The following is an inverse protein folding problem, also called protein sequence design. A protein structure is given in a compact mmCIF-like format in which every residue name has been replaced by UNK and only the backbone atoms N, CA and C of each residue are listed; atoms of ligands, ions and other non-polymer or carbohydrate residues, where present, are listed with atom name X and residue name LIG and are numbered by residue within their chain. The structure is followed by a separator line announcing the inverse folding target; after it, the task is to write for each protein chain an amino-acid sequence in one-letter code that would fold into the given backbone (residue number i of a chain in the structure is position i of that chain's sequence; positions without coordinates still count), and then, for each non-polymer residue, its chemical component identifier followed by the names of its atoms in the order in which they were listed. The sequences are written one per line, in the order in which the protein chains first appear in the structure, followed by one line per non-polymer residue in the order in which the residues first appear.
data_IF_874569394261
#
_entry.id   IF_874569394261
#
_cell.length_a   1.000
_cell.length_b   1.000
_cell.length_c   1.000
_cell.angle_alpha   90.00
_cell.angle_beta   90.00
_cell.angle_gamma   90.00
#
_symmetry.space_group_name_H-M   'P 1'
#
loop_
_entity.id
_entity.type
_entity.pdbx_description
1 polymer ?
#
# COMPACT_ATOMS: atom_id res chain seq x y z
N UNK A 1 -20.44 -30.82 -26.45
CA UNK A 1 -20.28 -30.56 -25.33
C UNK A 1 -20.69 -31.54 -24.29
N UNK A 2 -20.26 -32.59 -23.47
CA UNK A 2 -20.75 -33.77 -22.96
C UNK A 2 -21.53 -33.17 -21.65
N UNK A 3 -22.32 -34.12 -20.96
CA UNK A 3 -23.13 -33.64 -20.16
C UNK A 3 -21.89 -33.26 -18.93
N UNK A 4 -20.79 -34.00 -18.88
CA UNK A 4 -19.99 -33.69 -17.99
C UNK A 4 -19.40 -32.54 -18.05
N UNK A 5 -18.97 -32.08 -19.21
CA UNK A 5 -18.46 -30.49 -19.52
C UNK A 5 -19.81 -29.51 -19.35
N UNK A 6 -20.41 -29.97 -19.37
CA UNK A 6 -21.73 -28.99 -18.81
C UNK A 6 -21.86 -28.87 -17.27
N UNK A 7 -21.66 -29.57 -16.72
CA UNK A 7 -21.36 -29.70 -15.47
C UNK A 7 -20.06 -28.98 -14.53
N UNK A 8 -19.03 -29.22 -15.35
CA UNK A 8 -17.47 -28.70 -14.84
C UNK A 8 -17.95 -27.02 -14.99
N UNK A 9 -18.16 -26.72 -16.38
CA UNK A 9 -18.26 -25.27 -16.60
C UNK A 9 -19.55 -24.19 -16.05
N UNK A 10 -20.89 -25.08 -15.74
CA UNK A 10 -21.99 -24.48 -15.18
C UNK A 10 -22.47 -25.19 -14.16
N UNK A 11 -21.92 -25.89 -13.42
CA UNK A 11 -22.78 -26.60 -12.17
C UNK A 11 -22.40 -25.60 -11.07
N UNK A 12 -22.11 -24.14 -10.57
CA UNK A 12 -22.18 -22.91 -9.50
C UNK A 12 -23.74 -22.83 -9.73
N UNK A 13 -24.39 -23.08 -11.23
CA UNK A 13 -25.68 -22.11 -11.66
C UNK A 13 -26.32 -23.68 -11.71
N UNK A 14 -26.42 -24.60 -11.00
CA UNK A 14 -27.09 -25.89 -11.29
C UNK A 14 -27.45 -25.74 -9.92
N UNK A 15 -29.48 -26.23 -10.25
CA UNK A 15 -29.88 -26.96 -8.57
C UNK A 15 -29.02 -27.72 -7.54
N UNK A 16 -28.61 -27.15 -6.18
CA UNK A 16 -28.19 -27.81 -5.54
C UNK A 16 -27.49 -29.87 -5.24
N UNK A 17 -28.33 -29.93 -5.81
CA UNK A 17 -28.84 -31.44 -6.48
C UNK A 17 -27.96 -31.51 -7.26
N UNK A 18 -27.22 -30.33 -8.28
CA UNK A 18 -26.17 -31.07 -9.21
C UNK A 18 -25.10 -30.07 -8.97
N UNK A 19 -25.01 -29.74 -7.62
CA UNK A 19 -23.28 -29.14 -7.16
C UNK A 19 -22.43 -29.92 -6.95
N UNK A 20 -21.26 -29.30 -7.74
CA UNK A 20 -20.40 -30.22 -7.05
C UNK A 20 -20.03 -30.81 -5.70
N UNK A 21 -20.20 -31.63 -4.65
CA UNK A 21 -19.76 -31.68 -3.42
C UNK A 21 -18.49 -31.63 -3.33
N UNK A 22 -17.28 -30.90 -3.07
CA UNK A 22 -16.19 -30.58 -2.69
C UNK A 22 -16.03 -31.29 -1.48
N UNK A 23 -15.00 -32.28 -1.63
CA UNK A 23 -14.59 -32.94 -0.27
C UNK A 23 -14.28 -32.06 0.89
N UNK A 24 -14.80 -32.33 1.90
CA UNK A 24 -14.31 -31.16 3.43
C UNK A 24 -13.36 -30.83 3.35
N UNK A 25 -12.33 -31.57 3.31
CA UNK A 25 -10.65 -31.31 3.22
C UNK A 25 -10.28 -29.43 1.93
N UNK A 26 -11.35 -29.53 0.60
CA UNK A 26 -11.11 -28.78 -0.10
C UNK A 26 -11.94 -27.57 0.57
N UNK A 27 -13.06 -27.76 0.91
CA UNK A 27 -13.75 -27.03 1.54
C UNK A 27 -13.76 -25.59 2.28
N UNK A 28 -12.70 -26.51 3.39
CA UNK A 28 -12.07 -25.67 4.54
C UNK A 28 -10.85 -25.04 3.65
N UNK A 29 -10.30 -26.04 2.94
CA UNK A 29 -9.24 -24.60 1.81
C UNK A 29 -9.80 -23.60 1.15
N UNK A 30 -10.35 -23.78 0.43
CA UNK A 30 -11.45 -22.66 -0.46
C UNK A 30 -11.88 -21.40 0.85
N UNK A 31 -12.65 -22.01 1.94
CA UNK A 31 -12.79 -21.02 2.83
C UNK A 31 -12.00 -20.00 3.34
N UNK A 32 -10.82 -20.65 3.53
CA UNK A 32 -9.34 -20.11 4.20
C UNK A 32 -8.57 -19.00 3.12
N UNK A 33 -9.13 -19.04 2.58
CA UNK A 33 -8.23 -18.60 1.30
C UNK A 33 -9.27 -17.37 0.84
N UNK A 34 -8.74 -15.98 1.06
CA UNK A 34 -9.98 -14.50 0.72
C UNK A 34 -9.29 -14.20 -1.00
N UNK A 35 -10.27 -14.11 -1.51
CA UNK A 35 -10.15 -13.81 -3.09
C UNK A 35 -10.60 -12.55 -3.43
N UNK A 36 -9.74 -11.61 -4.12
CA UNK A 36 -10.51 -10.71 -4.90
C UNK A 36 -10.18 -10.65 -6.38
N UNK A 37 -10.99 -10.27 -7.27
CA UNK A 37 -10.55 -10.00 -8.17
C UNK A 37 -10.95 -8.36 -9.01
N UNK A 38 -9.94 -8.49 -9.92
CA UNK A 38 -9.86 -7.43 -10.39
C UNK A 38 -9.89 -7.22 -12.20
N UNK A 39 -11.49 -7.31 -12.64
CA UNK A 39 -11.88 -7.10 -13.73
C UNK A 39 -11.00 -6.34 -15.10
N UNK A 40 -11.18 -6.95 -16.39
CA UNK A 40 -11.14 -5.90 -17.26
C UNK A 40 -11.83 -4.59 -17.57
N UNK A 41 -13.02 -4.37 -17.24
CA UNK A 41 -13.80 -3.56 -16.69
C UNK A 41 -13.27 -2.69 -15.85
N UNK A 42 -12.66 -2.40 -14.65
CA UNK A 42 -12.38 -2.18 -13.41
C UNK A 42 -13.24 -1.08 -12.39
N UNK A 43 -13.90 -0.18 -13.75
CA UNK A 43 -14.77 1.55 -13.37
C UNK A 43 -16.15 0.92 -13.49
N UNK A 44 -16.85 -0.58 -13.66
CA UNK A 44 -18.05 -0.69 -13.58
C UNK A 44 -18.08 -1.19 -12.22
N UNK A 45 -17.64 -2.35 -12.08
CA UNK A 45 -17.51 -2.88 -10.69
C UNK A 45 -17.25 -2.71 -9.33
N UNK A 46 -16.78 -1.09 -8.84
CA UNK A 46 -17.09 -0.17 -7.38
C UNK A 46 -18.41 -0.02 -7.17
N UNK A 47 -19.39 -0.54 -8.29
CA UNK A 47 -21.03 -0.33 -8.49
C UNK A 47 -21.76 -0.92 -7.04
N UNK A 48 -20.98 -1.93 -6.45
CA UNK A 48 -21.41 -2.63 -5.51
C UNK A 48 -21.55 -2.28 -3.91
N UNK A 49 -21.01 -1.47 -3.78
CA UNK A 49 -20.72 -1.10 -2.48
C UNK A 49 -21.65 0.58 -1.88
N UNK A 50 -21.98 1.32 -3.14
CA UNK A 50 -22.88 2.38 -3.28
C UNK A 50 -24.15 2.22 -3.13
N UNK A 51 -25.06 2.10 -2.42
CA UNK A 51 -26.20 1.80 -2.29
C UNK A 51 -26.83 3.74 -1.98
N UNK A 52 -27.63 4.26 -2.68
CA UNK A 52 -28.13 5.04 -2.65
C UNK A 52 -27.90 6.74 -2.84
N UNK A 53 -27.87 7.69 -3.69
CA UNK A 53 -28.13 8.71 -4.24
C UNK A 53 -27.96 9.22 -5.71
N UNK A 54 -29.07 10.14 -6.18
CA UNK A 54 -28.99 10.18 -7.36
C UNK A 54 -28.10 11.96 -7.58
N UNK A 55 -27.03 10.97 -8.35
CA UNK A 55 -26.34 12.45 -9.08
C UNK A 55 -25.11 11.77 -10.18
N UNK A 56 -25.32 13.39 -11.01
CA UNK A 56 -24.94 13.32 -11.72
C UNK A 56 -23.71 12.57 -12.66
N UNK A 57 -24.11 12.28 -13.88
CA UNK A 57 -22.39 11.64 -14.51
C UNK A 57 -21.25 12.17 -14.57
N UNK A 58 -20.69 12.03 -14.02
CA UNK A 58 -19.52 12.51 -14.37
C UNK A 58 -18.02 10.71 -14.01
N UNK A 59 -17.44 10.71 -15.13
CA UNK A 59 -16.31 9.54 -15.15
C UNK A 59 -16.16 9.13 -13.81
N UNK A 60 -16.45 7.80 -13.73
CA UNK A 60 -16.28 7.13 -12.51
C UNK A 60 -15.18 7.15 -11.69
N UNK A 61 -13.66 7.06 -12.96
CA UNK A 61 -12.44 7.53 -12.57
C UNK A 61 -11.99 8.65 -11.81
N UNK A 62 -12.75 9.50 -12.24
CA UNK A 62 -12.35 10.97 -11.73
C UNK A 62 -13.06 11.02 -10.03
N UNK A 63 -13.93 10.41 -9.90
CA UNK A 63 -14.44 10.02 -8.49
C UNK A 63 -13.37 9.12 -7.59
N UNK A 64 -13.03 7.81 -8.44
CA UNK A 64 -12.61 7.13 -6.94
C UNK A 64 -10.42 7.21 -6.90
N UNK A 65 -10.13 8.13 -7.83
CA UNK A 65 -8.93 8.89 -7.56
C UNK A 65 -9.05 10.07 -6.10
N UNK A 66 -9.92 11.16 -6.71
CA UNK A 66 -10.12 12.11 -5.05
C UNK A 66 -10.57 11.41 -4.25
N UNK A 67 -11.51 10.15 -4.35
CA UNK A 67 -11.72 9.55 -3.10
C UNK A 67 -10.75 8.96 -2.44
N UNK A 68 -9.74 8.11 -3.08
CA UNK A 68 -8.31 7.49 -2.98
C UNK A 68 -7.65 8.78 -2.30
N UNK A 69 -7.68 9.95 -2.59
CA UNK A 69 -6.85 10.81 -1.80
C UNK A 69 -7.15 11.12 -0.53
N UNK A 70 -8.56 11.09 -0.18
CA UNK A 70 -9.48 11.57 1.06
C UNK A 70 -9.26 10.43 1.66
N UNK A 71 -9.44 9.25 1.45
CA UNK A 71 -9.23 8.08 2.42
C UNK A 71 -7.76 7.53 3.08
N UNK A 72 -6.58 7.98 2.01
CA UNK A 72 -5.06 8.38 2.37
C UNK A 72 -4.93 9.10 3.69
N UNK A 73 -5.61 10.49 3.33
CA UNK A 73 -5.06 11.87 4.17
C UNK A 73 -6.23 11.41 5.25
N UNK A 74 -7.33 10.51 5.55
CA UNK A 74 -7.99 9.94 6.86
C UNK A 74 -7.04 8.79 7.19
N UNK A 75 -6.55 7.74 6.67
CA UNK A 75 -5.99 7.45 7.35
C UNK A 75 -4.74 7.55 7.92
N UNK A 76 -3.71 8.85 6.88
CA UNK A 76 -2.32 9.60 8.03
C UNK A 76 -3.29 10.20 8.99
N UNK A 77 -4.33 10.94 9.10
CA UNK A 77 -4.40 11.67 10.10
C UNK A 77 -5.10 10.62 11.19
N UNK A 78 -5.43 9.47 11.45
CA UNK A 78 -5.74 8.59 11.83
C UNK A 78 -4.46 8.14 13.22
N UNK A 79 -3.03 7.84 11.99
CA UNK A 79 -2.12 7.76 12.87
C UNK A 79 -1.55 8.59 13.49
N UNK A 80 -1.24 9.94 12.93
CA UNK A 80 -0.97 11.32 13.53
C UNK A 80 -1.94 11.56 15.01
N UNK A 81 -3.25 10.92 15.29
CA UNK A 81 -3.72 11.47 16.27
C UNK A 81 -3.37 9.93 17.06
N UNK A 82 -3.07 8.69 16.84
CA UNK A 82 -2.76 8.07 17.82
C UNK A 82 -1.23 8.14 17.86
N UNK A 83 -0.12 8.89 16.91
CA UNK A 83 1.34 9.34 17.73
C UNK A 83 0.80 10.29 18.74
N UNK A 84 -0.23 11.19 18.52
CA UNK A 84 0.13 12.27 19.46
C UNK A 84 -0.23 11.82 20.69
N UNK A 85 -1.16 11.15 20.49
CA UNK A 85 -1.95 10.42 22.10
C UNK A 85 -1.00 9.62 22.70
N UNK A 86 -0.17 8.77 21.91
CA UNK A 86 0.96 8.00 22.28
C UNK A 86 2.44 9.19 23.00
N UNK A 87 2.06 10.07 22.11
CA UNK A 87 3.10 11.32 22.85
C UNK A 87 2.85 11.80 24.44
N UNK A 88 1.07 12.40 24.32
CA UNK A 88 0.97 12.55 25.50
C UNK A 88 1.20 11.53 26.83
N UNK A 89 0.78 10.64 26.60
CA UNK A 89 0.74 9.22 27.41
C UNK A 89 2.54 9.16 27.91
N UNK A 90 3.71 9.11 26.80
CA UNK A 90 5.49 8.62 27.27
C UNK A 90 5.51 10.18 28.30
N UNK A 91 5.18 10.98 27.97
CA UNK A 91 5.54 12.64 28.09
C UNK A 91 4.90 12.64 29.98
N UNK A 92 3.99 11.72 30.26
CA UNK A 92 3.25 11.81 31.66
C UNK A 92 4.24 10.73 32.46
N UNK A 93 4.65 9.74 31.75
CA UNK A 93 5.38 8.84 32.37
C UNK A 93 6.99 8.91 32.56
N UNK A 94 7.37 10.01 31.53
CA UNK A 94 8.65 10.41 31.38
C UNK A 94 9.78 10.65 32.53
N UNK A 95 9.34 11.47 33.56
CA UNK A 95 9.89 12.06 34.75
C UNK A 95 10.16 10.78 35.54
N UNK A 96 9.31 9.83 35.63
CA UNK A 96 9.14 8.50 36.90
C UNK A 96 9.83 7.44 36.13
N UNK A 97 10.11 7.25 34.70
CA UNK A 97 11.13 6.63 34.04
C UNK A 97 12.49 6.98 33.98
N UNK A 98 13.25 7.96 33.66
CA UNK A 98 14.06 8.76 34.00
C UNK A 98 14.89 8.45 35.17
N UNK A 99 14.06 8.53 35.92
CA UNK A 99 14.57 8.21 37.41
C UNK A 99 14.93 6.63 37.73
N UNK A 100 14.04 5.61 37.46
CA UNK A 100 13.93 4.27 37.75
C UNK A 100 14.98 3.79 36.58
N UNK A 101 15.48 4.16 35.64
CA UNK A 101 16.47 3.89 34.55
C UNK A 101 17.66 3.57 34.82
N UNK A 102 18.29 2.45 34.34
CA UNK A 102 19.82 2.34 34.81
C UNK A 102 20.44 2.96 33.66
N UNK A 103 21.36 3.25 33.72
CA UNK A 103 22.44 3.37 32.32
C UNK A 103 23.19 2.05 31.88
N UNK A 104 22.65 1.73 30.68
CA UNK A 104 22.94 0.49 30.36
C UNK A 104 23.87 0.59 28.86
N UNK A 105 23.11 1.84 28.05
CA UNK A 105 23.85 1.95 26.47
C UNK A 105 25.14 2.46 26.63
N UNK A 106 26.26 2.23 26.26
CA UNK A 106 27.62 3.27 26.09
C UNK A 106 27.18 4.39 25.07
N UNK A 107 28.30 5.38 24.79
CA UNK A 107 28.09 6.64 24.64
C UNK A 107 27.98 6.43 22.78
N UNK A 108 28.53 5.62 22.19
CA UNK A 108 28.48 5.24 21.17
C UNK A 108 27.68 4.51 20.57
N UNK A 109 26.81 3.28 21.57
CA UNK A 109 25.79 2.80 21.16
C UNK A 109 24.17 3.74 21.22
N UNK A 110 24.30 5.36 21.93
CA UNK A 110 23.75 5.80 21.89
C UNK A 110 23.93 7.16 20.69
N UNK A 111 24.64 7.82 20.41
CA UNK A 111 24.34 8.41 19.23
C UNK A 111 24.27 7.49 17.81
N UNK A 112 24.75 6.19 17.37
CA UNK A 112 23.94 5.19 16.64
C UNK A 112 22.36 5.28 16.52
N UNK A 113 22.32 4.85 17.45
CA UNK A 113 20.66 4.85 18.00
C UNK A 113 19.96 6.31 17.56
N UNK A 114 20.51 7.37 18.03
CA UNK A 114 20.08 8.84 17.70
C UNK A 114 19.94 8.88 16.67
N UNK A 115 20.81 8.66 15.45
CA UNK A 115 21.31 8.77 14.02
C UNK A 115 19.93 8.16 13.45
N UNK A 116 20.11 6.88 13.91
CA UNK A 116 19.00 5.86 13.18
C UNK A 116 17.74 6.70 13.50
N UNK A 117 16.90 6.86 14.55
CA UNK A 117 15.97 7.88 14.71
C UNK A 117 16.13 8.80 13.77
N UNK A 118 16.65 9.50 14.04
CA UNK A 118 16.81 11.09 12.71
C UNK A 118 16.64 10.73 11.52
N UNK A 119 17.31 9.43 11.31
CA UNK A 119 17.19 9.37 9.29
C UNK A 119 15.59 8.28 9.34
N UNK A 120 15.04 7.89 10.60
CA UNK A 120 13.64 7.20 10.26
C UNK A 120 12.96 8.46 10.64
N UNK A 121 12.78 9.57 10.88
CA UNK A 121 12.30 10.44 11.15
C UNK A 121 12.13 11.27 9.62
N UNK A 122 13.47 11.74 9.53
CA UNK A 122 13.61 12.30 7.64
C UNK A 122 12.73 11.67 6.74
N UNK A 123 12.72 10.17 7.00
CA UNK A 123 12.13 9.31 5.81
C UNK A 123 10.51 9.17 5.84
N UNK A 124 10.02 9.49 6.94
CA UNK A 124 8.54 9.68 7.22
C UNK A 124 8.17 11.40 6.95
N UNK A 125 8.93 12.31 6.99
CA UNK A 125 8.97 13.80 6.91
C UNK A 125 8.94 13.89 5.54
N UNK A 126 10.18 12.73 4.66
CA UNK A 126 9.91 13.22 3.39
C UNK A 126 8.99 12.15 2.37
N UNK A 127 8.22 11.36 2.98
CA UNK A 127 6.93 10.81 2.50
C UNK A 127 5.63 11.45 2.95
N UNK A 128 5.67 12.48 3.50
CA UNK A 128 4.69 13.20 3.78
C UNK A 128 4.26 12.86 4.84
N UNK A 129 4.68 11.86 5.89
CA UNK A 129 3.72 11.24 6.97
C UNK A 129 3.72 12.16 8.40
N UNK A 130 4.83 12.75 8.48
CA UNK A 130 5.30 13.88 9.59
C UNK A 130 5.49 15.36 8.95
N UNK A 131 5.52 15.91 9.95
CA UNK A 131 5.80 17.84 9.16
C UNK A 131 7.22 17.92 10.00
N UNK A 132 7.95 18.58 9.16
CA UNK A 132 8.73 18.82 9.53
C UNK A 132 9.03 20.22 10.81
N UNK A 133 9.49 19.60 12.17
CA UNK A 133 9.49 20.21 13.08
C UNK A 133 10.75 21.58 13.36
N UNK A 134 10.70 23.23 13.55
CA UNK A 134 11.51 23.78 12.86
C UNK A 134 12.73 23.67 13.84
N UNK A 135 12.68 22.92 14.97
CA UNK A 135 13.73 22.69 16.29
C UNK A 135 14.66 20.77 16.16
N UNK A 136 14.37 20.62 15.33
CA UNK A 136 14.83 19.10 14.88
C UNK A 136 16.47 19.04 15.00
N UNK A 137 17.50 19.77 15.22
CA UNK A 137 18.81 19.94 15.15
C UNK A 137 19.35 19.82 16.77
N UNK A 138 19.07 17.99 17.25
CA UNK A 138 19.52 17.99 18.43
C UNK A 138 20.98 17.37 18.16
N UNK A 139 21.91 18.21 18.19
CA UNK A 139 23.44 18.05 18.26
C UNK A 139 23.98 17.68 19.93
N UNK A 140 23.99 16.44 19.94
CA UNK A 140 24.91 15.93 21.12
C UNK A 140 26.50 15.96 21.40
N UNK A 141 27.00 17.43 21.84
CA UNK A 141 28.26 17.99 22.01
C UNK A 141 28.80 17.91 23.30
N UNK A 142 29.45 17.16 23.39
CA UNK A 142 30.67 16.87 24.22
C UNK A 142 30.40 15.42 25.22
N UNK A 143 31.18 15.26 26.35
CA UNK A 143 31.02 14.09 26.85
C UNK A 143 29.72 13.90 27.65
N UNK A 144 29.37 12.39 27.94
CA UNK A 144 27.56 12.31 28.07
C UNK A 144 27.89 11.67 29.74
N UNK A 145 27.42 12.53 30.46
CA UNK A 145 27.65 12.04 32.08
C UNK A 145 26.61 10.92 32.01
N UNK A 146 26.63 10.24 33.33
CA UNK A 146 25.91 9.41 33.14
C UNK A 146 24.43 9.78 33.71
N UNK A 147 23.88 10.71 34.19
CA UNK A 147 22.64 11.50 33.87
C UNK A 147 21.81 11.66 32.82
N UNK A 148 22.79 12.32 31.90
CA UNK A 148 22.59 12.68 30.04
C UNK A 148 22.47 11.13 29.33
N UNK A 149 23.11 10.17 30.11
CA UNK A 149 22.97 8.70 29.35
C UNK A 149 21.82 8.17 29.87
N UNK A 150 21.28 8.23 30.99
CA UNK A 150 19.93 7.76 31.03
C UNK A 150 18.53 8.15 30.70
N UNK A 151 18.51 9.76 30.62
CA UNK A 151 18.06 10.61 29.68
C UNK A 151 17.79 10.33 27.91
N UNK A 152 18.55 9.95 27.37
CA UNK A 152 18.95 9.97 26.75
C UNK A 152 18.48 8.36 26.19
N UNK A 153 19.02 7.18 26.85
CA UNK A 153 18.30 6.15 26.65
C UNK A 153 16.65 6.19 26.95
N UNK A 154 16.27 6.73 28.00
CA UNK A 154 14.75 6.55 27.82
C UNK A 154 13.81 7.52 26.23
N UNK A 155 14.25 8.51 26.36
CA UNK A 155 14.19 9.48 25.12
C UNK A 155 14.02 8.39 23.78
N UNK A 156 15.45 7.61 23.24
CA UNK A 156 15.39 6.65 22.42
C UNK A 156 14.31 5.76 22.45
N UNK A 157 13.83 5.39 23.48
CA UNK A 157 12.80 4.32 23.69
C UNK A 157 11.76 4.92 23.65
N UNK A 158 11.49 6.42 23.94
CA UNK A 158 10.28 7.05 23.70
C UNK A 158 9.94 7.25 22.08
N UNK A 159 10.79 7.92 21.85
CA UNK A 159 11.18 8.34 20.36
C UNK A 159 10.63 7.27 18.81
N UNK A 160 11.50 5.85 19.68
CA UNK A 160 11.58 4.37 18.84
C UNK A 160 9.68 4.21 18.72
N UNK A 161 9.08 4.11 20.01
CA UNK A 161 7.81 3.81 20.22
C UNK A 161 6.39 4.55 19.57
N UNK A 162 7.20 6.07 19.11
CA UNK A 162 6.15 6.75 18.45
C UNK A 162 6.56 6.96 17.37
N UNK A 163 7.52 6.97 16.57
CA UNK A 163 7.25 6.10 14.90
C UNK A 163 7.19 5.24 14.53
N UNK A 164 7.62 4.23 15.72
CA UNK A 164 6.59 2.90 15.00
C UNK A 164 4.98 2.36 15.00
N UNK A 165 4.16 4.02 14.97
CA UNK A 165 2.76 4.04 15.01
C UNK A 165 2.81 4.00 13.14
N UNK A 166 3.72 4.26 12.62
CA UNK A 166 4.27 4.44 11.21
C UNK A 166 4.15 3.25 10.36
N UNK A 167 5.17 1.99 11.25
CA UNK A 167 5.14 0.93 10.28
C UNK A 167 4.56 0.30 9.38
N UNK A 168 3.08 0.47 9.75
CA UNK A 168 2.44 -0.36 8.66
C UNK A 168 1.92 0.38 7.62
N UNK A 169 1.71 2.23 7.43
CA UNK A 169 2.00 3.01 6.23
C UNK A 169 2.88 3.34 5.51
N UNK A 170 4.03 3.59 6.23
CA UNK A 170 5.34 4.03 5.63
C UNK A 170 5.76 3.45 4.59
N UNK A 171 5.76 2.38 4.64
CA UNK A 171 6.36 1.15 3.52
C UNK A 171 5.55 1.05 2.33
N UNK A 172 4.51 1.36 2.77
CA UNK A 172 3.52 1.42 1.43
C UNK A 172 3.12 2.40 0.53
N UNK A 173 3.36 3.70 1.54
CA UNK A 173 2.87 5.44 1.03
C UNK A 173 4.53 5.51 0.01
N UNK A 174 5.65 4.84 0.40
CA UNK A 174 7.06 5.12 0.04
C UNK A 174 7.03 4.11 -1.19
N UNK A 175 6.37 3.24 -1.39
CA UNK A 175 6.54 2.17 -2.82
C UNK A 175 5.54 2.61 -3.20
N UNK A 176 4.55 3.36 -3.02
CA UNK A 176 3.35 3.76 -4.42
C UNK A 176 3.91 5.15 -4.46
N UNK A 177 4.60 6.15 -3.62
CA UNK A 177 5.39 7.18 -4.61
C UNK A 177 6.31 6.87 -5.26
N UNK A 178 7.42 5.72 -5.21
CA UNK A 178 8.60 5.24 -5.74
C UNK A 178 7.35 4.89 -6.76
N UNK A 179 6.41 4.12 -7.13
CA UNK A 179 6.14 3.45 -8.73
C UNK A 179 5.75 4.68 -9.33
N UNK A 180 4.99 5.53 -9.21
CA UNK A 180 4.16 6.63 -9.71
C UNK A 180 5.24 7.49 -9.92
N UNK A 181 6.31 8.39 -8.74
CA UNK A 181 7.25 9.12 -9.71
C UNK A 181 7.69 8.59 -10.71
N UNK A 182 8.46 7.43 -10.63
CA UNK A 182 9.20 6.61 -11.73
C UNK A 182 8.70 6.15 -13.16
N UNK A 183 7.34 6.38 -13.10
CA UNK A 183 6.12 6.09 -14.52
C UNK A 183 5.50 7.50 -14.81
N UNK A 184 5.27 8.08 -14.20
CA UNK A 184 4.65 9.58 -14.66
C UNK A 184 5.67 10.63 -14.84
N UNK A 185 5.54 10.52 -16.47
CA UNK A 185 6.38 11.58 -17.20
C UNK A 185 6.30 12.82 -16.75
N UNK A 186 7.12 13.79 -16.26
CA UNK A 186 6.50 15.49 -16.41
C UNK A 186 5.70 15.89 -15.05
N UNK A 187 5.90 14.74 -14.23
CA UNK A 187 4.86 14.78 -12.96
C UNK A 187 5.68 14.41 -11.85
N UNK A 188 5.04 14.69 -10.93
CA UNK A 188 5.73 13.88 -9.24
C UNK A 188 4.43 14.43 -8.46
N UNK A 189 4.20 13.00 -7.72
CA UNK A 189 3.42 12.99 -6.21
C UNK A 189 4.29 13.09 -5.21
N UNK A 190 3.38 14.00 -4.64
CA UNK A 190 3.96 14.05 -3.04
C UNK A 190 2.53 13.82 -1.82
N UNK A 191 2.86 13.43 -1.01
CA UNK A 191 2.13 12.85 -0.43
C UNK A 191 1.39 14.48 0.99
N UNK A 192 0.81 15.10 1.23
CA UNK A 192 0.07 15.84 2.60
C UNK A 192 -0.95 14.95 3.42
N UNK A 193 -0.79 15.85 4.35
CA UNK A 193 -1.32 14.97 5.19
C UNK A 193 -2.81 15.17 5.16
N UNK A 194 -3.39 16.73 4.67
CA UNK A 194 -4.32 16.93 5.15
C UNK A 194 -5.12 16.80 3.37
N UNK A 195 -4.47 16.65 2.90
CA UNK A 195 -5.32 16.02 0.88
C UNK A 195 -5.15 14.75 0.64
N UNK A 196 -3.87 14.20 0.68
CA UNK A 196 -3.60 12.99 0.51
C UNK A 196 -2.48 13.60 -0.98
N UNK A 197 -3.08 13.11 -1.98
CA UNK A 197 -2.03 13.32 -3.00
C UNK A 197 -1.68 14.27 -3.99
N UNK A 198 -0.91 14.87 -3.72
CA UNK A 198 -0.73 16.15 -4.67
C UNK A 198 0.10 16.04 -5.75
N UNK A 199 0.10 16.61 -6.95
CA UNK A 199 0.21 16.38 -8.22
C UNK A 199 1.39 17.25 -8.74
N UNK A 200 2.25 17.51 -8.98
CA UNK A 200 3.28 19.01 -9.24
C UNK A 200 3.88 18.11 -10.62
N UNK A 201 3.22 19.37 -11.92
CA UNK A 201 4.34 19.39 -12.89
C UNK A 201 5.94 20.32 -12.54
N UNK A 202 7.18 19.61 -13.67
CA UNK A 202 7.93 20.44 -13.37
C UNK A 202 7.90 21.55 -13.88
N UNK A 203 7.03 22.38 -13.94
CA UNK A 203 7.00 23.54 -14.02
C UNK A 203 6.38 24.17 -12.86
N UNK A 204 6.35 23.70 -11.85
CA UNK A 204 5.87 23.69 -10.67
C UNK A 204 4.57 23.91 -10.35
N UNK A 205 3.44 23.83 -11.28
CA UNK A 205 2.20 23.77 -11.39
C UNK A 205 1.47 22.74 -11.16
N UNK A 206 0.78 23.12 -9.53
CA UNK A 206 -0.09 22.00 -8.57
C UNK A 206 -1.36 21.73 -9.56
N UNK A 207 -1.10 19.97 -9.26
CA UNK A 207 -2.33 19.41 -10.37
C UNK A 207 -3.76 19.05 -9.02
N UNK A 208 -5.04 18.84 -8.88
CA UNK A 208 -5.84 17.79 -8.54
C UNK A 208 -5.72 16.23 -9.33
N UNK A 209 -5.74 15.59 -8.22
CA UNK A 209 -5.72 14.66 -8.52
C UNK A 209 -6.91 13.98 -10.09
N UNK A 210 -7.95 14.98 -10.02
CA UNK A 210 -8.58 14.43 -11.72
C UNK A 210 -8.09 15.35 -12.87
N UNK A 211 -7.01 16.02 -12.49
CA UNK A 211 -6.50 16.30 -13.66
C UNK A 211 -5.30 15.34 -14.55
N UNK A 212 -5.12 14.20 -13.78
CA UNK A 212 -4.29 13.42 -14.61
C UNK A 212 -4.97 12.90 -15.66
N UNK A 213 -3.97 11.74 -16.54
CA UNK A 213 -4.64 11.49 -17.79
C UNK A 213 -5.75 10.17 -17.65
N UNK A 214 -6.49 9.81 -17.97
CA UNK A 214 -7.19 8.75 -17.75
C UNK A 214 -6.41 7.42 -17.15
N UNK A 215 -5.43 7.45 -18.22
CA UNK A 215 -4.18 6.37 -18.07
C UNK A 215 -3.83 6.36 -16.42
N UNK A 216 -3.04 7.74 -16.29
CA UNK A 216 -2.48 7.59 -14.81
C UNK A 216 -3.54 7.16 -13.77
N UNK A 217 -4.74 7.72 -13.98
CA UNK A 217 -6.04 7.49 -12.91
C UNK A 217 -5.95 6.33 -12.28
N UNK A 218 -5.97 5.26 -13.76
CA UNK A 218 -5.93 4.42 -13.57
C UNK A 218 -5.39 3.25 -13.11
N UNK A 219 -3.88 3.78 -13.05
CA UNK A 219 -2.42 3.05 -12.94
C UNK A 219 -2.71 3.05 -11.21
N UNK A 220 -2.80 4.76 -10.94
CA UNK A 220 -3.40 5.13 -9.53
C UNK A 220 -3.58 4.45 -8.83
N UNK A 221 -4.91 4.18 -9.05
CA UNK A 221 -6.52 3.31 -8.23
C UNK A 221 -5.91 1.78 -8.36
N UNK A 222 -5.15 1.17 -9.07
CA UNK A 222 -5.01 -0.11 -9.15
C UNK A 222 -3.88 -0.07 -8.16
N UNK A 223 -3.30 0.46 -7.84
CA UNK A 223 -1.75 0.57 -7.09
C UNK A 223 -2.40 0.75 -6.13
N UNK A 224 -2.86 2.03 -5.69
CA UNK A 224 -3.63 2.15 -4.44
C UNK A 224 -4.46 1.20 -3.48
N UNK A 225 -5.33 0.31 -4.81
CA UNK A 225 -6.51 -1.18 -4.19
C UNK A 225 -5.24 -1.79 -3.97
N UNK A 226 -3.88 -2.01 -4.42
CA UNK A 226 -3.35 -3.40 -4.12
C UNK A 226 -2.38 -2.92 -2.66
N UNK A 227 -2.14 -1.54 -2.36
CA UNK A 227 -0.79 -1.66 -1.78
C UNK A 227 -2.00 -1.26 -0.44
N UNK A 228 -3.21 -0.45 -0.57
CA UNK A 228 -3.88 0.23 1.26
C UNK A 228 -5.15 -0.41 1.22
N UNK A 229 -5.68 -1.13 0.41
CA UNK A 229 -7.73 -1.93 0.50
C UNK A 229 -7.19 -3.57 0.74
N UNK A 230 -5.98 -4.15 -0.33
CA UNK A 230 -6.26 -5.88 -0.26
C UNK A 230 -5.54 -5.97 1.49
N UNK A 231 -6.19 -6.87 1.94
CA UNK A 231 -5.68 -7.64 3.31
C UNK A 231 -4.43 -8.53 3.29
N UNK A 232 -3.50 -8.46 4.31
CA UNK A 232 -2.56 -9.93 3.45
C UNK A 232 -3.21 -11.09 3.66
N UNK A 233 -2.48 -12.22 2.94
CA UNK A 233 -2.98 -13.68 2.25
C UNK A 233 -4.24 -13.83 1.93
N UNK A 234 -4.23 -12.51 0.51
CA UNK A 234 -5.18 -12.43 -0.41
C UNK A 234 -5.07 -13.17 -1.64
N UNK A 235 -5.40 -13.71 -2.24
CA UNK A 235 -5.36 -14.20 -3.95
C UNK A 235 -6.29 -12.99 -4.53
N UNK A 236 -5.10 -12.38 -5.55
CA UNK A 236 -5.64 -11.40 -6.18
C UNK A 236 -5.67 -12.32 -7.82
N UNK A 237 -6.81 -12.51 -8.15
CA UNK A 237 -6.94 -12.29 -9.80
C UNK A 237 -7.31 -11.25 -10.11
N UNK A 238 -6.36 -11.29 -11.65
CA UNK A 238 -6.29 -10.18 -12.58
C UNK A 238 -6.46 -10.06 -13.61
N UNK A 239 -7.57 -9.51 -14.76
CA UNK A 239 -8.08 -9.73 -15.94
C UNK A 239 -7.63 -9.19 -17.00
N UNK A 240 -6.62 -9.73 -18.27
CA UNK A 240 -6.60 -8.48 -19.46
C UNK A 240 -5.64 -6.84 -18.93
N UNK A 241 -4.68 -7.39 -17.64
CA UNK A 241 -4.39 -5.59 -17.15
C UNK A 241 -3.61 -4.84 -18.52
N UNK A 242 -3.39 -5.20 -19.65
CA UNK A 242 -2.57 -4.60 -20.65
C UNK A 242 -4.06 -3.77 -21.02
N UNK A 243 -5.17 -4.05 -21.01
CA UNK A 243 -6.32 -3.57 -21.64
C UNK A 243 -6.41 -1.81 -20.96
N UNK A 244 -5.36 -1.05 -19.78
CA UNK A 244 -5.31 -0.35 -19.74
C UNK A 244 -4.34 0.29 -19.75
N UNK A 245 -2.91 -0.19 -19.58
CA UNK A 245 -1.70 0.13 -19.03
C UNK A 245 -1.05 0.60 -20.38
N UNK A 246 -0.71 1.92 -20.53
CA UNK A 246 0.48 2.26 -21.57
C UNK A 246 1.60 1.27 -21.38
N UNK A 247 2.14 1.22 -22.82
CA UNK A 247 3.57 -0.23 -23.20
C UNK A 247 4.44 -0.22 -22.20
N UNK A 248 4.80 1.62 -21.88
CA UNK A 248 6.25 1.24 -21.04
C UNK A 248 5.83 0.70 -19.56
N UNK A 249 4.87 0.77 -19.23
CA UNK A 249 4.48 0.59 -17.75
C UNK A 249 3.96 -0.61 -18.15
N UNK A 250 3.40 -1.52 -18.83
CA UNK A 250 2.90 -2.79 -18.89
C UNK A 250 4.88 -3.90 -18.89
N UNK A 251 5.71 -3.20 -19.64
CA UNK A 251 6.98 -3.62 -19.41
C UNK A 251 7.66 -3.59 -18.04
N UNK A 252 7.29 -2.83 -17.15
CA UNK A 252 7.38 -3.11 -15.59
C UNK A 252 6.55 -3.57 -14.21
N UNK A 253 5.21 -3.55 -15.42
CA UNK A 253 4.21 -4.15 -14.21
C UNK A 253 4.37 -5.53 -13.14
N UNK A 254 5.20 -6.33 -13.64
CA UNK A 254 5.18 -7.99 -13.11
C UNK A 254 6.14 -7.53 -12.00
N UNK A 255 6.96 -6.69 -11.96
CA UNK A 255 8.31 -6.08 -11.67
C UNK A 255 7.35 -5.05 -10.12
N UNK A 256 6.53 -4.70 -10.65
CA UNK A 256 5.91 -3.37 -9.56
C UNK A 256 5.16 -4.53 -8.96
N UNK A 257 4.77 -5.15 -9.25
CA UNK A 257 3.20 -6.56 -8.86
C UNK A 257 4.36 -7.29 -7.49
N UNK A 258 5.74 -7.42 -8.35
CA UNK A 258 6.61 -8.51 -7.07
C UNK A 258 7.02 -7.66 -6.10
N UNK A 259 7.22 -6.50 -6.29
CA UNK A 259 7.52 -5.82 -4.76
C UNK A 259 6.14 -5.06 -3.71
N UNK A 260 4.63 -5.26 -4.41
CA UNK A 260 4.06 -4.96 -3.67
C UNK A 260 3.20 -6.29 -3.48
N UNK A 261 3.53 -7.66 -3.61
CA UNK A 261 3.28 -9.07 -3.21
C UNK A 261 4.23 -8.98 -2.21
N UNK A 262 5.44 -8.75 -2.10
CA UNK A 262 6.59 -8.56 -1.08
C UNK A 262 6.25 -8.03 -0.18
N UNK A 263 5.83 -6.63 0.02
CA UNK A 263 5.77 -6.02 1.01
C UNK A 263 4.62 -6.44 1.72
N UNK A 264 3.15 -7.02 0.84
CA UNK A 264 1.50 -6.70 1.32
C UNK A 264 1.31 -8.09 1.85
N UNK A 265 2.11 -9.46 1.58
CA UNK A 265 1.39 -10.87 1.49
C UNK A 265 0.88 -11.05 0.86
N UNK A 266 0.80 -10.59 -0.42
CA UNK A 266 -0.43 -10.83 -1.04
C UNK A 266 -0.28 -11.88 -2.29
N UNK A 267 -0.73 -13.14 -2.73
CA UNK A 267 -0.37 -13.87 -4.44
C UNK A 267 -1.10 -13.29 -5.00
N UNK A 268 -0.74 -13.53 -6.65
CA UNK A 268 -1.21 -12.43 -7.59
C UNK A 268 -1.21 -14.08 -8.80
N UNK A 269 -2.43 -14.00 -9.48
CA UNK A 269 -2.84 -14.68 -10.42
C UNK A 269 -3.51 -13.76 -11.73
N UNK A 270 -2.72 -14.22 -12.55
CA UNK A 270 -3.12 -12.89 -13.84
C UNK A 270 -3.67 -14.02 -14.73
N UNK A 271 -4.23 -13.23 -15.86
CA UNK A 271 -4.85 -13.74 -17.04
C UNK A 271 -4.06 -12.61 -18.68
N UNK A 272 -3.17 -12.87 -18.94
CA UNK A 272 -2.76 -11.61 -20.06
C UNK A 272 -2.99 -12.41 -21.52
N UNK A 273 -2.43 -11.67 -22.85
CA UNK A 273 -2.32 -11.63 -24.47
C UNK A 273 -1.49 -11.31 -24.40
N UNK A 274 -0.96 -9.83 -23.28
CA UNK A 274 0.80 -9.16 -23.50
C UNK A 274 1.80 -9.75 -23.17
N UNK A 275 2.94 -9.72 -24.32
CA UNK A 275 3.81 -10.47 -24.12
C UNK A 275 4.96 -9.22 -23.73
N UNK A 276 4.69 -8.13 -23.95
CA UNK A 276 5.08 -6.68 -22.79
C UNK A 276 4.79 -6.88 -21.14
N UNK A 277 3.96 -7.68 -20.97
CA UNK A 277 3.90 -7.59 -19.35
C UNK A 277 4.69 -8.70 -18.80
N UNK A 278 4.56 -9.89 -19.85
CA UNK A 278 5.62 -10.99 -19.60
C UNK A 278 6.38 -10.34 -19.34
N UNK A 279 7.44 -10.23 -20.52
CA UNK A 279 8.44 -9.32 -20.94
C UNK A 279 9.30 -10.32 -20.47
N UNK A 280 10.52 -10.83 -19.68
CA UNK A 280 11.53 -11.63 -19.47
C UNK A 280 11.33 -12.49 -18.52
N UNK A 281 10.08 -12.84 -18.05
CA UNK A 281 9.38 -13.44 -16.76
C UNK A 281 8.49 -14.62 -17.07
N UNK A 282 8.88 -14.96 -18.37
CA UNK A 282 8.42 -16.46 -18.74
C UNK A 282 8.73 -17.64 -18.29
N UNK A 283 9.14 -17.98 -17.16
CA UNK A 283 9.51 -18.72 -15.89
C UNK A 283 7.93 -18.49 -15.24
N UNK A 284 7.43 -17.70 -15.04
CA UNK A 284 6.18 -17.25 -14.24
C UNK A 284 4.85 -17.93 -15.16
N UNK A 285 4.88 -18.36 -16.72
CA UNK A 285 3.69 -18.27 -17.27
C UNK A 285 3.18 -19.68 -17.48
N UNK A 286 2.31 -20.18 -17.59
CA UNK A 286 1.55 -21.10 -18.15
C UNK A 286 0.16 -21.39 -18.93
N UNK A 287 1.24 -21.67 -20.11
CA UNK A 287 0.19 -21.49 -21.12
C UNK A 287 -1.20 -22.25 -21.40
N UNK A 288 -2.18 -21.97 -21.98
CA UNK A 288 -3.40 -22.70 -21.76
C UNK A 288 -2.83 -23.48 -23.34
N UNK A 289 -2.94 -24.70 -23.54
CA UNK A 289 -2.69 -25.58 -24.81
C UNK A 289 -4.62 -25.70 -24.89
N UNK A 290 -5.11 -26.12 -26.25
CA UNK A 290 -5.94 -26.33 -26.79
C UNK A 290 -6.58 -27.56 -26.03
N UNK A 291 -7.66 -27.99 -26.17
CA UNK A 291 -7.90 -29.11 -24.79
C UNK A 291 -7.49 -30.41 -26.35
N UNK A 292 -6.98 -31.15 -25.81
CA UNK A 292 -6.79 -32.62 -27.14
C UNK A 292 -8.15 -33.20 -27.73
N UNK A 293 -8.20 -32.70 -28.45
CA UNK A 293 -9.89 -33.18 -29.74
C UNK A 293 -9.47 -34.40 -29.35
N UNK A 294 -10.14 -35.25 -28.49
CA UNK A 294 -10.57 -36.36 -28.32
C UNK A 294 -11.67 -36.84 -29.49
#
# INVERSE_FOLDING_TARGET
MDLEDIYERFGEYLPKQFQKEYPDWLKKIIDSINVSFIESQRLLDISNSAKNGRTIRMPMTLYSVASYSEDLAENIQTKLAEYGQLSQTLDRTFPARVVQKKASLTDDELREKIDQLERERNQLISAGLLKKDEDSNFQVKDSIDDSTRKLLSVYIEYVDKKLNVFNDIYPKVELFKNIINKKYSFKSVTIDQSKGFIFTTQEGEVLSPTDLSSGEQHELVILYELLFKVKPNTLILIDEPEMSLHISWQQEFLKDLQEITKLSGLDILMATHSPDIINDRWDLTVELEKPKQR
#
